data_IF_693528502525
#
_entry.id   IF_693528502525
#
_cell.length_a   1.000
_cell.length_b   1.000
_cell.length_c   1.000
_cell.angle_alpha   90.00
_cell.angle_beta   90.00
_cell.angle_gamma   90.00
#
_symmetry.space_group_name_H-M   'P 1'
#
loop_
_entity.id
_entity.type
_entity.pdbx_description
1 polymer ?
#
# COMPACT_ATOMS: atom_id res chain seq x y z
N UNK A 1 26.03 -9.20 -5.48
CA UNK A 1 25.64 -8.35 -7.03
C UNK A 1 24.16 -8.43 -6.90
N UNK A 2 23.66 -7.76 -6.26
CA UNK A 2 22.56 -7.54 -5.75
C UNK A 2 21.85 -6.73 -7.18
N UNK A 3 21.01 -6.67 -8.22
CA UNK A 3 20.55 -6.20 -9.05
C UNK A 3 19.28 -5.86 -8.31
N UNK A 4 18.97 -4.69 -8.49
CA UNK A 4 18.14 -4.57 -7.40
C UNK A 4 16.42 -4.35 -8.68
N UNK A 5 15.57 -5.05 -8.42
CA UNK A 5 14.38 -5.72 -9.00
C UNK A 5 13.94 -4.01 -10.02
N UNK A 6 13.05 -4.28 -11.03
CA UNK A 6 12.68 -3.39 -11.86
C UNK A 6 11.74 -2.49 -10.84
N UNK A 7 12.55 -1.07 -11.19
CA UNK A 7 11.48 -0.28 -10.27
C UNK A 7 10.56 0.71 -11.08
N UNK A 8 10.16 0.08 -12.31
CA UNK A 8 8.86 0.43 -13.06
C UNK A 8 8.49 -0.42 -13.56
N UNK A 9 7.04 -0.62 -13.30
CA UNK A 9 6.37 -1.12 -14.27
C UNK A 9 5.49 -0.95 -15.08
N UNK A 10 5.37 -1.29 -16.45
CA UNK A 10 4.33 -0.93 -17.49
C UNK A 10 2.88 -1.59 -16.96
N UNK A 11 1.56 -1.18 -16.89
CA UNK A 11 0.67 -1.70 -16.05
C UNK A 11 -0.45 -1.48 -17.25
N UNK A 12 -0.42 -0.34 -17.75
CA UNK A 12 -1.33 -0.02 -19.21
C UNK A 12 -0.83 0.14 -20.35
N UNK A 13 -0.79 -0.17 -21.66
CA UNK A 13 -0.12 0.46 -22.79
C UNK A 13 -1.90 0.41 -23.57
N UNK A 14 -2.22 1.88 -23.60
CA UNK A 14 -3.40 2.46 -25.08
C UNK A 14 -2.68 3.37 -25.58
N UNK A 15 -2.02 3.07 -26.81
CA UNK A 15 -1.43 3.98 -27.63
C UNK A 15 -2.35 5.56 -27.84
N UNK A 16 -1.53 6.48 -27.60
CA UNK A 16 -0.16 6.95 -27.24
C UNK A 16 -0.20 6.63 -25.97
N UNK A 17 -0.89 6.40 -24.41
CA UNK A 17 -0.69 6.58 -23.31
C UNK A 17 -0.05 5.39 -22.76
N UNK A 18 0.75 5.88 -22.13
CA UNK A 18 1.49 4.38 -20.94
C UNK A 18 1.40 4.52 -19.57
N UNK A 19 0.89 3.62 -18.35
CA UNK A 19 0.83 4.54 -17.34
C UNK A 19 1.49 3.06 -16.68
N UNK A 20 2.83 3.51 -15.76
CA UNK A 20 3.78 2.86 -15.24
C UNK A 20 3.39 3.20 -13.41
N UNK A 21 3.63 1.86 -12.50
CA UNK A 21 3.67 1.87 -11.26
C UNK A 21 5.17 2.09 -11.09
N UNK A 22 5.42 2.13 -10.04
CA UNK A 22 7.02 2.54 -9.52
C UNK A 22 7.49 2.85 -7.89
N UNK A 23 8.05 2.12 -7.19
CA UNK A 23 8.12 2.78 -5.71
C UNK A 23 9.58 3.25 -5.20
N UNK A 24 9.53 4.22 -4.36
CA UNK A 24 10.68 5.09 -4.35
C UNK A 24 11.32 4.12 -2.93
N UNK A 25 12.83 3.81 -3.65
CA UNK A 25 13.37 2.85 -2.87
C UNK A 25 14.59 3.98 -3.43
N UNK A 26 15.11 4.19 -1.69
CA UNK A 26 16.15 5.11 -1.46
C UNK A 26 17.63 4.27 -1.88
N UNK A 27 18.70 4.36 -2.12
CA UNK A 27 20.19 3.73 -2.40
C UNK A 27 21.56 4.70 -1.89
N UNK A 28 20.94 4.29 -0.27
CA UNK A 28 21.85 4.97 0.82
C UNK A 28 23.24 5.09 0.49
N UNK A 29 23.97 3.88 -0.38
CA UNK A 29 25.25 3.99 -0.92
C UNK A 29 25.40 4.91 -1.87
N UNK A 30 24.37 5.39 -2.21
CA UNK A 30 24.57 6.08 -3.68
C UNK A 30 23.96 7.70 -3.83
N UNK A 31 23.28 7.58 -2.51
CA UNK A 31 22.37 9.02 -2.26
C UNK A 31 21.65 8.93 -3.29
N UNK A 32 21.33 8.11 -4.30
CA UNK A 32 20.15 8.26 -5.22
C UNK A 32 19.19 7.82 -5.20
N UNK A 33 18.26 8.11 -5.91
CA UNK A 33 16.81 6.86 -6.39
C UNK A 33 17.16 6.29 -7.64
N UNK A 34 16.97 5.07 -7.81
CA UNK A 34 17.12 4.44 -8.99
C UNK A 34 16.17 4.85 -10.07
N UNK A 35 15.09 4.97 -9.37
CA UNK A 35 13.76 5.45 -10.31
C UNK A 35 14.10 6.69 -11.29
N UNK A 36 15.44 8.22 -10.66
CA UNK A 36 14.97 8.88 -11.05
C UNK A 36 15.64 8.77 -12.98
N UNK A 37 16.35 7.89 -13.15
CA UNK A 37 17.54 7.61 -14.03
C UNK A 37 16.04 6.54 -15.05
N UNK A 38 15.12 6.69 -14.60
CA UNK A 38 14.00 5.70 -15.84
C UNK A 38 13.38 6.86 -15.82
N UNK A 39 12.95 7.63 -14.75
CA UNK A 39 11.85 8.67 -15.39
C UNK A 39 12.14 9.49 -16.16
N UNK A 40 13.75 9.93 -16.43
CA UNK A 40 14.32 10.77 -17.36
C UNK A 40 14.37 10.35 -18.72
N UNK A 41 13.72 9.03 -19.09
CA UNK A 41 13.69 8.28 -20.30
C UNK A 41 12.24 8.00 -20.92
N UNK A 42 11.55 8.54 -19.93
CA UNK A 42 9.84 8.35 -20.08
C UNK A 42 9.30 9.86 -20.89
N UNK A 43 8.44 9.48 -21.59
CA UNK A 43 7.97 10.60 -22.74
C UNK A 43 6.40 11.80 -22.20
N UNK A 44 6.48 12.42 -22.61
CA UNK A 44 5.52 13.32 -22.09
C UNK A 44 4.32 13.13 -21.96
N UNK A 45 3.93 12.02 -22.52
CA UNK A 45 2.34 11.37 -23.03
C UNK A 45 2.56 10.06 -21.31
N UNK A 46 3.60 10.33 -20.39
CA UNK A 46 3.55 8.74 -20.05
C UNK A 46 3.17 9.70 -18.48
N UNK A 47 2.70 8.68 -17.64
CA UNK A 47 2.47 8.75 -16.47
C UNK A 47 3.12 7.62 -15.37
N UNK A 48 3.09 7.83 -14.47
CA UNK A 48 4.13 7.35 -13.32
C UNK A 48 3.40 7.29 -12.19
N UNK A 49 2.93 6.51 -11.04
CA UNK A 49 2.29 6.14 -10.36
C UNK A 49 3.32 5.97 -9.52
N UNK A 50 4.11 6.66 -8.75
CA UNK A 50 5.28 6.51 -7.28
C UNK A 50 4.39 6.25 -6.13
N UNK A 51 4.86 5.33 -5.51
CA UNK A 51 4.22 4.42 -4.31
C UNK A 51 5.54 5.41 -3.05
N UNK A 52 5.00 6.07 -2.24
CA UNK A 52 6.29 6.56 -1.21
C UNK A 52 6.35 5.56 -0.35
N UNK A 53 7.75 5.72 0.37
CA UNK A 53 8.27 4.72 1.72
C UNK A 53 8.68 5.31 2.52
N UNK A 54 7.98 5.42 3.34
CA UNK A 54 7.80 6.23 4.54
C UNK A 54 8.99 6.23 5.48
N UNK A 55 9.85 5.33 6.01
CA UNK A 55 10.74 5.22 6.71
C UNK A 55 12.23 5.84 7.21
N UNK A 56 12.40 6.87 6.44
CA UNK A 56 13.69 7.23 6.17
C UNK A 56 14.39 8.67 5.73
N UNK A 57 13.01 9.69 5.14
CA UNK A 57 13.12 10.82 5.07
C UNK A 57 11.75 11.46 5.53
N UNK A 58 12.39 12.32 6.18
CA UNK A 58 11.10 12.75 6.88
C UNK A 58 10.61 13.51 5.71
N UNK A 59 8.99 12.97 5.96
CA UNK A 59 8.39 13.66 4.75
C UNK A 59 8.20 15.38 4.27
N UNK A 60 8.94 15.83 3.29
CA UNK A 60 8.96 16.95 2.74
C UNK A 60 8.50 17.31 1.11
N UNK A 61 7.14 17.65 1.34
CA UNK A 61 6.53 17.95 -0.30
C UNK A 61 7.05 18.87 -0.76
N UNK A 62 8.10 19.57 -0.12
CA UNK A 62 8.62 20.76 -1.55
C UNK A 62 9.73 19.66 -1.89
N UNK A 63 10.63 18.83 -1.18
CA UNK A 63 11.85 18.29 -1.45
C UNK A 63 11.13 16.96 -2.63
N UNK A 64 9.95 16.66 -2.72
CA UNK A 64 9.34 15.35 -3.57
C UNK A 64 8.73 16.72 -4.89
N UNK A 65 8.24 18.06 -5.20
CA UNK A 65 7.92 18.41 -6.04
C UNK A 65 9.47 18.21 -7.12
N UNK A 66 10.46 18.07 -6.80
CA UNK A 66 11.72 17.73 -7.48
C UNK A 66 11.05 16.65 -8.80
N UNK A 67 9.99 15.81 -8.73
CA UNK A 67 9.58 14.76 -9.90
C UNK A 67 8.86 15.64 -10.78
N UNK A 68 8.73 16.64 -11.19
CA UNK A 68 8.19 17.33 -12.23
C UNK A 68 9.08 17.71 -12.80
N UNK A 69 10.53 17.39 -12.56
CA UNK A 69 11.37 17.62 -13.81
C UNK A 69 11.34 16.89 -15.09
N UNK A 70 10.79 15.71 -14.57
CA UNK A 70 11.00 14.57 -15.43
C UNK A 70 10.04 14.95 -16.47
N UNK A 71 10.52 14.39 -17.71
CA UNK A 71 9.58 14.60 -18.98
C UNK A 71 7.82 14.34 -18.54
N UNK A 72 8.15 13.01 -17.94
CA UNK A 72 6.71 11.97 -17.63
C UNK A 72 6.06 12.80 -16.27
N UNK A 73 4.98 12.63 -16.58
CA UNK A 73 3.87 12.82 -15.71
C UNK A 73 3.80 12.02 -14.08
N UNK A 74 4.35 12.63 -12.88
CA UNK A 74 4.74 11.55 -12.09
C UNK A 74 3.51 12.11 -10.94
N UNK A 75 2.87 11.05 -10.62
CA UNK A 75 1.67 11.39 -9.49
C UNK A 75 2.07 10.41 -7.82
N UNK A 76 2.20 11.12 -7.07
CA UNK A 76 2.61 10.34 -5.54
C UNK A 76 1.44 9.98 -5.25
N UNK A 77 1.55 8.52 -4.56
CA UNK A 77 0.22 7.63 -3.76
C UNK A 77 1.01 7.59 -2.63
N UNK A 78 0.12 8.68 -1.52
CA UNK A 78 0.75 9.22 -0.08
C UNK A 78 -0.54 7.81 0.36
N UNK A 79 0.37 7.35 1.56
CA UNK A 79 0.16 6.09 1.91
C UNK A 79 -0.99 6.52 3.16
N UNK A 80 -0.62 7.88 3.36
CA UNK A 80 -1.62 8.30 4.97
C UNK A 80 -2.19 9.69 4.67
N UNK A 81 -3.13 10.30 5.29
CA UNK A 81 -4.30 11.26 4.89
C UNK A 81 -3.05 12.59 5.10
N UNK A 82 -2.48 12.63 6.15
CA UNK A 82 -1.46 13.57 6.57
C UNK A 82 -0.31 14.10 5.49
N UNK A 83 0.10 13.02 4.80
CA UNK A 83 1.33 13.04 3.44
C UNK A 83 0.42 13.31 2.16
N UNK A 84 -1.08 13.40 2.27
CA UNK A 84 -1.57 13.64 1.20
C UNK A 84 -1.60 15.33 1.18
N UNK A 85 -2.12 15.71 2.10
CA UNK A 85 -2.16 16.92 2.75
C UNK A 85 -1.04 17.73 2.70
N UNK A 86 0.27 17.31 2.60
CA UNK A 86 1.58 17.94 2.57
C UNK A 86 2.09 18.50 1.06
N UNK A 87 1.66 17.44 0.77
CA UNK A 87 1.69 16.81 -0.71
C UNK A 87 1.00 17.81 -1.52
N UNK A 88 -0.04 17.79 -1.14
CA UNK A 88 -1.38 19.22 -2.10
C UNK A 88 -1.04 20.45 -1.94
N UNK A 89 -0.39 20.85 -0.26
CA UNK A 89 -0.18 22.07 0.08
C UNK A 89 1.33 22.27 -0.74
N UNK A 90 2.11 21.58 -1.16
CA UNK A 90 3.05 21.51 -1.62
C UNK A 90 2.75 21.76 -3.34
N UNK A 91 1.31 21.22 -3.90
CA UNK A 91 1.08 21.29 -5.31
C UNK A 91 1.11 20.02 -5.99
N UNK A 92 1.94 19.46 -5.05
CA UNK A 92 2.48 17.91 -5.86
C UNK A 92 1.14 17.06 -5.98
N UNK A 93 1.33 16.80 -7.59
CA UNK A 93 0.36 16.04 -7.71
C UNK A 93 0.32 14.45 -7.12
N UNK A 94 -1.05 14.14 -6.42
CA UNK A 94 -0.72 13.07 -5.70
C UNK A 94 -2.25 12.51 -5.25
N UNK A 95 -2.83 11.32 -5.18
CA UNK A 95 -3.46 10.59 -4.38
C UNK A 95 -3.43 10.47 -3.48
N UNK A 96 -4.42 10.21 -2.64
CA UNK A 96 -4.24 8.77 -1.08
C UNK A 96 -4.54 7.29 -1.56
N UNK A 97 -3.22 6.52 -1.27
CA UNK A 97 -3.74 5.60 -1.81
C UNK A 97 -2.49 4.78 -0.75
N UNK A 98 -3.43 4.16 -0.13
CA UNK A 98 -2.57 3.14 1.26
C UNK A 98 -1.79 1.75 0.24
N UNK A 99 -0.37 1.60 0.34
CA UNK A 99 0.34 0.67 -0.50
C UNK A 99 -0.43 -0.49 -0.04
N UNK A 100 -0.96 -1.07 0.88
CA UNK A 100 -1.47 -2.39 1.31
C UNK A 100 -2.78 -2.54 0.17
N UNK A 101 -3.55 -1.73 -0.25
CA UNK A 101 -4.77 -2.41 -1.33
C UNK A 101 -4.13 -2.65 -2.46
N UNK A 102 -2.76 -2.65 -2.77
CA UNK A 102 -1.91 -3.73 -3.62
C UNK A 102 -2.26 -5.17 -3.62
N UNK A 103 -2.43 -5.25 -2.13
CA UNK A 103 -2.55 -6.93 -1.55
C UNK A 103 -3.71 -7.69 -2.49
N UNK A 104 -3.52 -8.94 -3.37
CA UNK A 104 -4.31 -9.59 -3.84
C UNK A 104 -4.99 -10.68 -2.67
N UNK A 105 -6.65 -9.82 -2.45
CA UNK A 105 -6.87 -10.25 -1.53
C UNK A 105 -7.69 -12.13 -1.75
N UNK A 106 -7.03 -12.68 -3.16
CA UNK A 106 -7.80 -13.83 -3.56
C UNK A 106 -6.57 -15.00 -2.79
N UNK A 107 -5.30 -14.52 -3.17
CA UNK A 107 -4.06 -14.48 -2.02
C UNK A 107 -4.32 -15.49 -0.49
N UNK A 108 -4.70 -13.95 -0.09
CA UNK A 108 -4.92 -14.14 1.53
C UNK A 108 -6.63 -14.54 1.82
N UNK A 109 -7.17 -15.37 0.89
CA UNK A 109 -8.29 -16.17 1.41
C UNK A 109 -8.05 -17.28 2.25
N UNK A 110 -8.67 -18.07 2.65
CA UNK A 110 -8.87 -19.10 3.75
C UNK A 110 -8.73 -20.00 2.28
N UNK A 111 -7.43 -19.99 1.71
CA UNK A 111 -6.16 -21.06 1.28
C UNK A 111 -5.42 -20.79 0.14
N UNK A 112 -4.23 -21.68 0.27
CA UNK A 112 -3.12 -21.94 -1.38
C UNK A 112 -1.89 -21.20 -0.94
N UNK A 113 -1.66 -20.06 -0.33
CA UNK A 113 -0.07 -19.97 -0.24
C UNK A 113 0.49 -20.43 1.58
N UNK A 114 1.82 -20.60 1.26
CA UNK A 114 2.45 -21.04 2.83
C UNK A 114 1.72 -20.04 3.84
N UNK A 115 2.03 -18.54 3.36
CA UNK A 115 1.86 -17.52 4.26
C UNK A 115 0.28 -17.58 4.42
N UNK A 116 -0.86 -17.52 3.84
CA UNK A 116 -2.07 -17.62 4.05
C UNK A 116 -2.61 -18.65 4.80
N UNK A 117 -1.90 -20.16 4.22
CA UNK A 117 -2.30 -21.26 5.14
C UNK A 117 -2.04 -20.88 6.62
N UNK A 118 -0.60 -20.76 7.12
CA UNK A 118 -0.02 -20.25 8.46
C UNK A 118 -1.10 -19.62 9.13
N UNK A 119 -1.25 -18.25 8.52
CA UNK A 119 -2.31 -17.32 9.08
C UNK A 119 -3.90 -18.10 9.24
N UNK A 120 -4.38 -18.49 8.49
CA UNK A 120 -5.57 -18.92 8.51
C UNK A 120 -5.67 -20.24 9.85
N UNK A 121 -4.53 -20.75 10.20
CA UNK A 121 -4.55 -22.08 11.57
C UNK A 121 -3.89 -20.97 12.98
N UNK A 122 -3.58 -19.84 12.63
CA UNK A 122 -3.52 -18.94 13.51
C UNK A 122 -5.03 -18.19 14.34
N UNK A 123 -4.74 -17.81 15.72
CA UNK A 123 -5.75 -17.15 16.19
C UNK A 123 -6.13 -15.51 15.63
N UNK A 124 -4.64 -14.90 15.93
CA UNK A 124 -4.42 -13.63 16.24
C UNK A 124 -2.89 -12.97 14.99
N UNK A 125 -3.25 -12.08 14.46
CA UNK A 125 -1.40 -11.48 14.31
C UNK A 125 -0.62 -10.70 14.65
N UNK A 126 0.65 -10.99 14.76
CA UNK A 126 1.34 -9.94 15.87
C UNK A 126 2.12 -9.28 14.65
N UNK A 127 2.51 -8.08 15.38
CA UNK A 127 3.18 -7.24 14.67
C UNK A 127 3.91 -5.91 15.40
N UNK A 128 4.95 -5.98 15.88
CA UNK A 128 5.55 -5.24 17.05
C UNK A 128 6.68 -4.54 16.98
N UNK A 129 7.05 -4.27 15.45
CA UNK A 129 8.07 -3.05 15.06
C UNK A 129 7.71 -1.88 15.37
N UNK A 130 8.27 -1.08 15.82
CA UNK A 130 8.86 0.28 16.60
C UNK A 130 7.99 1.65 15.20
N UNK A 131 8.67 0.90 13.86
CA UNK A 131 8.79 1.33 12.92
C UNK A 131 8.26 0.63 11.56
N UNK A 132 7.44 1.06 10.73
CA UNK A 132 7.21 0.50 9.56
C UNK A 132 6.65 1.36 8.40
N UNK A 133 7.02 0.97 6.74
CA UNK A 133 6.22 1.52 5.99
C UNK A 133 5.13 1.02 6.04
N UNK A 134 4.86 0.19 4.52
CA UNK A 134 3.69 -0.13 4.48
C UNK A 134 3.11 -1.36 4.77
N UNK A 135 3.70 -1.85 5.90
CA UNK A 135 3.00 -3.04 6.65
C UNK A 135 2.16 -3.97 6.11
N UNK A 136 2.70 -4.57 5.17
CA UNK A 136 1.55 -5.77 4.60
C UNK A 136 1.36 -6.36 5.49
N UNK A 137 1.96 -7.59 6.39
CA UNK A 137 1.85 -8.18 7.15
C UNK A 137 0.39 -8.39 7.92
N UNK A 138 0.53 -7.25 8.67
CA UNK A 138 -0.80 -6.26 9.05
C UNK A 138 -2.08 -6.85 8.40
N UNK A 139 -2.28 -6.26 7.21
CA UNK A 139 -3.22 -6.38 6.45
C UNK A 139 -3.37 -7.39 5.81
N UNK A 140 -2.38 -8.50 5.52
CA UNK A 140 -1.96 -9.82 5.17
C UNK A 140 -3.35 -10.59 6.18
N UNK A 141 -2.99 -10.21 7.43
CA UNK A 141 -3.49 -10.94 8.74
C UNK A 141 -5.04 -10.58 8.50
N UNK A 142 -5.83 -8.76 8.53
CA UNK A 142 -6.76 -8.47 8.46
C UNK A 142 -7.64 -9.07 7.26
N UNK A 143 -7.22 -9.84 6.02
CA UNK A 143 -7.56 -9.97 5.04
C UNK A 143 -8.16 -11.82 5.27
N UNK A 144 -6.99 -12.63 5.77
CA UNK A 144 -7.44 -13.21 6.71
C UNK A 144 -8.51 -13.85 7.95
N UNK A 145 -8.87 -12.55 8.04
CA UNK A 145 -9.86 -12.05 9.02
C UNK A 145 -9.38 -12.40 10.56
N UNK A 146 -8.27 -12.15 10.63
CA UNK A 146 -7.27 -12.28 12.33
C UNK A 146 -7.49 -10.79 12.91
N UNK A 147 -7.55 -10.98 14.04
CA UNK A 147 -7.52 -9.26 14.57
C UNK A 147 -5.94 -9.49 14.80
N UNK A 148 -5.68 -8.07 14.82
CA UNK A 148 -3.97 -7.59 15.56
C UNK A 148 -3.68 -7.50 16.67
N UNK A 149 -2.91 -7.67 16.75
CA UNK A 149 -2.02 -7.28 18.34
C UNK A 149 -0.88 -6.65 17.29
N UNK A 150 -1.02 -5.41 18.12
CA UNK A 150 0.54 -4.40 17.65
C UNK A 150 0.63 -3.77 19.35
N UNK A 151 2.26 -3.42 18.65
CA UNK A 151 2.94 -2.09 19.68
C UNK A 151 2.26 -1.20 18.68
N UNK A 152 2.33 0.31 19.48
CA UNK A 152 2.72 1.76 18.96
C UNK A 152 3.73 1.61 17.89
N UNK A 153 3.41 2.39 16.66
CA UNK A 153 4.11 2.58 15.84
C UNK A 153 4.02 4.05 14.96
N UNK A 154 5.73 4.32 14.78
CA UNK A 154 5.33 5.00 13.00
C UNK A 154 4.92 4.73 12.27
N UNK A 155 4.09 4.78 11.29
CA UNK A 155 3.65 4.39 9.89
C UNK A 155 1.87 4.42 9.32
N UNK A 156 1.81 4.06 8.81
CA UNK A 156 0.50 3.68 7.67
C UNK A 156 -0.19 2.56 8.32
N UNK A 157 0.26 1.75 9.32
CA UNK A 157 -0.69 0.27 9.36
C UNK A 157 -1.91 0.65 10.60
N UNK A 158 -2.16 1.28 11.32
CA UNK A 158 -3.44 2.20 12.07
C UNK A 158 -4.25 2.09 11.36
N UNK A 159 -4.02 2.46 10.28
CA UNK A 159 -5.41 3.34 9.25
C UNK A 159 -6.21 1.98 9.31
N UNK A 160 -5.88 0.95 8.73
CA UNK A 160 -5.84 -0.60 8.52
C UNK A 160 -7.14 -1.16 9.77
N UNK A 161 -7.18 -0.71 10.76
CA UNK A 161 -7.55 -0.63 12.57
C UNK A 161 -8.75 -0.36 12.77
N UNK A 162 -9.37 -0.51 13.94
CA UNK A 162 -10.83 -0.42 14.29
C UNK A 162 -10.97 -1.06 15.15
N UNK A 163 -11.57 -0.39 16.70
CA UNK A 163 -11.93 -1.42 17.84
C UNK A 163 -11.95 -2.68 17.67
N UNK A 164 -12.55 -3.07 16.43
CA UNK A 164 -13.16 -4.27 16.52
C UNK A 164 -12.45 -5.61 15.52
N UNK A 165 -11.25 -5.02 15.19
CA UNK A 165 -9.64 -5.82 14.46
C UNK A 165 -8.70 -5.54 14.93
N UNK A 166 -8.20 -4.94 16.42
CA UNK A 166 -6.97 -4.74 16.96
C UNK A 166 -6.70 -4.71 18.58
N UNK A 167 -5.82 -4.68 19.06
CA UNK A 167 -5.55 -4.56 20.22
C UNK A 167 -4.24 -4.00 20.18
N UNK A 168 -4.06 -2.35 20.15
CA UNK A 168 -2.51 -1.69 20.42
C UNK A 168 -2.21 -1.96 21.86
N UNK A 169 -0.61 -2.43 22.45
CA UNK A 169 -0.19 -2.23 23.20
C UNK A 169 1.54 -1.83 23.50
N UNK A 170 1.74 -1.11 25.02
CA UNK A 170 2.88 -1.14 25.41
C UNK A 170 3.73 -2.62 24.68
N UNK A 171 5.21 -1.68 24.00
CA UNK A 171 6.02 -2.76 23.38
C UNK A 171 6.77 -3.63 25.00
N UNK A 172 6.10 -4.10 25.45
CA UNK A 172 6.90 -5.27 27.14
C UNK A 172 6.07 -6.11 26.62
N UNK A 173 6.82 -7.25 27.03
CA UNK A 173 6.71 -8.73 27.15
C UNK A 173 5.21 -8.97 27.82
N UNK A 174 5.42 -8.64 28.43
CA UNK A 174 3.75 -8.47 29.82
C UNK A 174 2.61 -8.31 28.58
N UNK A 175 2.85 -6.93 28.55
CA UNK A 175 1.19 -6.52 27.66
C UNK A 175 1.20 -7.06 26.13
N UNK A 176 1.99 -7.34 25.75
CA UNK A 176 1.95 -8.66 24.69
C UNK A 176 0.91 -9.73 24.69
N UNK A 177 1.71 -10.30 26.42
CA UNK A 177 1.19 -11.73 26.42
C UNK A 177 -0.42 -11.56 26.76
N UNK A 178 -0.43 -10.48 27.45
CA UNK A 178 -1.70 -10.24 28.42
C UNK A 178 -2.80 -9.50 26.91
N UNK A 179 -2.40 -9.37 25.96
CA UNK A 179 -3.25 -8.67 24.72
C UNK A 179 -3.20 -10.08 23.67
N UNK A 180 -2.49 -10.97 24.10
CA UNK A 180 -2.63 -12.42 23.26
C UNK A 180 -3.89 -13.04 23.95
N UNK A 181 -3.70 -13.18 25.55
CA UNK A 181 -4.60 -13.77 26.06
C UNK A 181 -6.16 -13.72 25.60
N UNK A 182 -6.35 -11.96 25.76
CA UNK A 182 -7.20 -11.19 25.63
C UNK A 182 -8.40 -11.14 24.10
N UNK A 183 -7.09 -11.21 23.05
CA UNK A 183 -7.50 -11.15 21.66
C UNK A 183 -8.24 -12.57 21.71
N UNK A 184 -7.67 -13.86 22.14
CA UNK A 184 -8.18 -14.90 21.95
C UNK A 184 -9.74 -14.67 22.81
N UNK A 185 -10.03 -14.15 23.98
CA UNK A 185 -11.36 -14.62 24.70
C UNK A 185 -12.23 -13.46 23.80
N UNK A 186 -11.85 -12.25 23.29
CA UNK A 186 -12.83 -11.77 22.40
C UNK A 186 -12.98 -12.31 21.00
N UNK A 187 -12.00 -13.41 20.16
CA UNK A 187 -12.60 -14.19 19.36
C UNK A 187 -13.33 -15.38 19.94
N UNK A 188 -13.25 -15.91 21.50
CA UNK A 188 -14.20 -16.96 21.73
C UNK A 188 -15.62 -16.44 22.02
N UNK A 189 -15.74 -15.36 22.75
CA UNK A 189 -16.88 -14.29 23.27
C UNK A 189 -17.59 -13.90 21.75
N UNK A 190 -17.10 -13.55 20.57
CA UNK A 190 -17.59 -13.15 19.30
C UNK A 190 -17.64 -12.02 19.58
N UNK A 191 -17.13 -10.56 20.33
CA UNK A 191 -16.76 -9.48 19.88
C UNK A 191 -15.42 -9.34 19.16
N UNK A 192 -14.18 -10.22 18.24
CA UNK A 192 -14.02 -10.09 17.54
C UNK A 192 -14.07 -11.26 16.40
N UNK A 193 -15.21 -10.69 15.23
CA UNK A 193 -15.50 -11.72 14.39
C UNK A 193 -14.66 -11.76 13.16
N UNK A 194 -14.41 -12.86 12.74
CA UNK A 194 -13.28 -12.83 11.44
C UNK A 194 -13.63 -12.80 10.47
N UNK A 195 -15.20 -13.18 10.04
CA UNK A 195 -15.80 -12.54 8.75
C UNK A 195 -15.97 -11.07 8.62
N UNK A 196 -16.32 -10.12 10.04
CA UNK A 196 -16.79 -9.19 9.82
C UNK A 196 -15.29 -8.14 9.30
N UNK A 197 -13.77 -8.64 10.26
CA UNK A 197 -13.07 -8.14 9.98
C UNK A 197 -11.96 -8.33 8.60
N UNK A 198 -12.65 -9.66 8.07
CA UNK A 198 -12.35 -9.45 6.38
C UNK A 198 -13.31 -8.98 5.82
N UNK A 199 -14.31 -8.42 5.94
CA UNK A 199 -15.13 -7.77 5.40
C UNK A 199 -14.85 -6.27 5.23
N UNK A 200 -14.26 -5.80 6.26
CA UNK A 200 -14.29 -3.98 6.85
C UNK A 200 -12.50 -3.78 5.86
N UNK A 201 -11.86 -5.40 6.13
CA UNK A 201 -10.19 -5.13 5.35
C UNK A 201 -10.68 -5.04 4.02
N UNK A 202 -11.44 -5.88 2.87
CA UNK A 202 -12.12 -6.01 1.87
C UNK A 202 -12.73 -4.54 1.53
N UNK A 203 -13.84 -3.82 2.00
CA UNK A 203 -13.65 -2.76 2.14
C UNK A 203 -13.23 -1.47 2.39
N UNK A 204 -12.17 -1.73 2.43
CA UNK A 204 -10.93 -0.71 2.73
C UNK A 204 -10.27 -0.72 1.51
N UNK A 205 -9.88 -1.90 0.79
CA UNK A 205 -9.02 -1.90 -0.45
C UNK A 205 -9.96 -1.98 -1.17
N UNK A 206 -11.50 -1.83 -1.56
CA UNK A 206 -11.51 -1.46 -2.70
C UNK A 206 -12.16 0.04 -2.95
N UNK A 207 -11.99 0.83 -1.41
CA UNK A 207 -12.13 2.10 -1.28
C UNK A 207 -10.82 2.59 -1.80
N UNK A 208 -9.94 2.22 -1.69
CA UNK A 208 -8.43 2.47 -2.00
C UNK A 208 -8.30 2.59 -3.97
N UNK A 209 -8.64 1.19 -4.08
CA UNK A 209 -8.20 0.70 -5.75
C UNK A 209 -9.30 2.04 -6.57
N UNK A 210 -10.57 1.96 -5.53
CA UNK A 210 -11.37 2.82 -6.38
C UNK A 210 -11.20 4.55 -6.72
N UNK A 211 -10.14 5.07 -5.76
CA UNK A 211 -9.44 5.90 -5.96
C UNK A 211 -8.34 6.16 -6.77
N UNK A 212 -7.57 4.99 -7.00
CA UNK A 212 -6.84 4.70 -8.43
C UNK A 212 -7.08 4.26 -9.57
N UNK A 213 -8.27 3.59 -9.49
CA UNK A 213 -8.99 3.93 -10.86
C UNK A 213 -9.72 4.53 -11.06
N UNK A 214 -10.19 5.43 -10.31
CA UNK A 214 -10.77 6.89 -10.83
C UNK A 214 -9.57 8.29 -11.44
N UNK A 215 -8.68 7.83 -11.22
CA UNK A 215 -7.12 8.53 -11.57
C UNK A 215 -6.74 7.95 -12.87
N UNK A 216 -7.25 6.46 -13.26
CA UNK A 216 -6.68 6.14 -14.16
C UNK A 216 -7.77 6.43 -15.65
N UNK A 217 -9.12 6.57 -14.95
CA UNK A 217 -10.23 6.99 -15.54
C UNK A 217 -9.54 8.63 -15.89
N UNK A 218 -9.55 8.77 -15.66
CA UNK A 218 -8.82 10.74 -15.11
C UNK A 218 -8.02 10.99 -16.56
N UNK A 219 -6.95 10.39 -16.26
CA UNK A 219 -5.85 10.07 -16.87
C UNK A 219 -6.23 9.74 -18.62
N UNK A 220 -7.07 8.64 -18.73
CA UNK A 220 -7.35 7.84 -20.03
C UNK A 220 -8.22 8.98 -20.66
N UNK A 221 -9.07 9.50 -20.11
CA UNK A 221 -10.19 10.59 -20.96
C UNK A 221 -9.50 11.69 -21.17
N UNK A 222 -8.59 12.70 -20.13
CA UNK A 222 -7.99 13.62 -20.49
C UNK A 222 -7.39 13.49 -21.68
N UNK A 223 -6.56 12.25 -22.30
CA UNK A 223 -5.66 11.93 -23.44
C UNK A 223 -6.42 10.79 -24.64
N UNK A 224 -8.18 11.51 -24.27
CA UNK A 224 -8.79 11.00 -25.09
C UNK A 224 -9.37 9.40 -25.51
N UNK A 225 -8.48 8.57 -24.56
CA UNK A 225 -8.05 7.32 -25.03
C UNK A 225 -9.44 6.38 -24.07
N UNK A 226 -10.21 5.65 -25.23
CA UNK A 226 -11.31 5.01 -25.02
C UNK A 226 -11.35 3.65 -24.12
N UNK A 227 -10.60 3.93 -22.96
CA UNK A 227 -10.34 2.72 -22.09
C UNK A 227 -11.38 2.77 -20.87
N UNK A 228 -11.90 1.18 -20.80
CA UNK A 228 -12.10 1.35 -19.24
C UNK A 228 -11.32 1.19 -18.16
N UNK A 229 -11.04 2.08 -17.05
CA UNK A 229 -9.57 1.86 -16.50
C UNK A 229 -10.11 0.66 -14.97
N UNK A 230 -11.44 0.09 -15.21
CA UNK A 230 -11.91 -0.36 -14.05
C UNK A 230 -11.71 -2.00 -14.86
N UNK A 231 -11.96 -1.92 -16.38
CA UNK A 231 -11.46 -3.47 -16.63
C UNK A 231 -9.71 -3.60 -17.31
N UNK A 232 -9.36 -2.39 -17.05
CA UNK A 232 -7.65 -2.78 -17.27
C UNK A 232 -6.75 -2.87 -15.94
N UNK A 233 -7.73 -2.47 -14.93
CA UNK A 233 -6.55 -2.41 -13.51
C UNK A 233 -7.43 -3.44 -13.23
N UNK A 234 -8.39 -4.54 -13.69
CA UNK A 234 -8.46 -6.23 -13.29
C UNK A 234 -8.23 -6.92 -13.79
N UNK A 235 -7.52 -6.91 -15.42
CA UNK A 235 -6.97 -7.31 -16.29
C UNK A 235 -5.36 -7.24 -15.68
N UNK A 236 -4.93 -6.38 -15.64
CA UNK A 236 -3.33 -6.30 -15.52
C UNK A 236 -3.08 -6.33 -13.78
N UNK A 237 -3.74 -6.43 -12.75
CA UNK A 237 -3.77 -6.35 -11.34
C UNK A 237 -2.81 -7.42 -11.17
N UNK A 238 -2.09 -7.55 -10.57
CA UNK A 238 -0.82 -8.13 -9.96
C UNK A 238 -1.09 -8.24 -8.73
N UNK A 239 -0.35 -8.95 -7.81
CA UNK A 239 -0.44 -9.13 -6.33
C UNK A 239 0.77 -8.18 -6.03
N UNK A 240 0.99 -7.15 -4.93
CA UNK A 240 1.81 -6.24 -5.19
C UNK A 240 2.01 -5.30 -6.03
N UNK A 241 1.02 -4.77 -7.32
CA UNK A 241 1.26 -3.99 -8.44
C UNK A 241 2.34 -4.80 -8.67
N UNK A 242 3.33 -6.00 -8.50
CA UNK A 242 4.47 -6.23 -9.27
C UNK A 242 5.48 -5.93 -8.10
N UNK A 243 5.17 -5.45 -7.27
CA UNK A 243 6.45 -4.89 -6.26
C UNK A 243 6.67 -6.09 -5.26
N UNK A 244 8.27 -6.00 -5.22
CA UNK A 244 8.45 -7.22 -3.78
C UNK A 244 9.03 -6.46 -2.62
#
# INVERSE_FOLDING_TARGET
MWDPPPVLFLRSEAPPLRIFFAYLAYHAATETYPIDAHLAQLRPTDHVFLFLTWHRLGFDGERLRQYRRFPCQVILCANTPDEHAALQAAGVHSIYFNHNATLDERIFCITETAVAAALNRSMLGGVFSAEEGTCWASTESLLCGLPVVSTLCSGGRELWYNERNRLIVEPTQEAVAEAVQRGIALLESGAFNRQQIRHDALQLVRQFRATLIAEMQRICDQHGVPVDAQQQFTKTFVHKMGLR
#
